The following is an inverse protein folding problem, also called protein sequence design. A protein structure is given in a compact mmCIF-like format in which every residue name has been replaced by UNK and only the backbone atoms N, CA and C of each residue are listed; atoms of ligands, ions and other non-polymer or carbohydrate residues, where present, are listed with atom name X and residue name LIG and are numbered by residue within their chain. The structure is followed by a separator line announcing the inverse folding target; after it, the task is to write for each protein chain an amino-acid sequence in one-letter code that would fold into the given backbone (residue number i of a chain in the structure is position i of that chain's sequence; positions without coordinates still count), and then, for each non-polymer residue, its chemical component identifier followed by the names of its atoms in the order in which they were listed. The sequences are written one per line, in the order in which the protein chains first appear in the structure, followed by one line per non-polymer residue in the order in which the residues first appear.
data_IF_087031421315
#
_entry.id   IF_087031421315
#
_cell.length_a   1.000
_cell.length_b   1.000
_cell.length_c   1.000
_cell.angle_alpha   90.00
_cell.angle_beta   90.00
_cell.angle_gamma   90.00
#
_symmetry.space_group_name_H-M   'P 1'
#
loop_
_entity.id
_entity.type
_entity.pdbx_description
1 polymer ?
#
# COMPACT_ATOMS: atom_id res chain seq x y z
N UNK A 1 27.23 -42.64 14.78
CA UNK A 1 27.15 -41.40 13.94
C UNK A 1 26.46 -41.06 12.89
N UNK A 2 25.81 -39.94 13.42
CA UNK A 2 24.13 -39.51 12.48
C UNK A 2 24.52 -38.17 12.64
N UNK A 3 25.06 -37.72 11.03
CA UNK A 3 25.32 -36.36 10.77
C UNK A 3 23.69 -35.84 10.37
N UNK A 4 23.27 -35.28 11.02
CA UNK A 4 21.70 -34.56 10.86
C UNK A 4 21.79 -32.81 9.98
N UNK A 5 21.63 -32.71 9.06
CA UNK A 5 21.99 -31.54 7.98
C UNK A 5 20.72 -30.66 8.80
N UNK A 6 21.13 -29.44 9.36
CA UNK A 6 20.18 -28.69 9.18
C UNK A 6 20.24 -27.56 8.33
N UNK A 7 19.24 -27.83 7.59
CA UNK A 7 18.70 -27.33 6.11
C UNK A 7 18.27 -25.74 7.05
N UNK A 8 19.23 -24.77 6.70
CA UNK A 8 18.65 -23.26 6.61
C UNK A 8 17.58 -22.81 5.77
N UNK A 9 16.40 -22.89 6.55
CA UNK A 9 15.16 -22.15 5.64
C UNK A 9 15.85 -20.51 5.29
N UNK A 10 15.52 -20.35 4.21
CA UNK A 10 15.41 -18.55 3.65
C UNK A 10 14.42 -18.30 3.98
N UNK A 11 14.71 -17.22 4.98
CA UNK A 11 13.49 -16.29 5.06
C UNK A 11 14.05 -14.86 4.09
N UNK A 12 12.97 -15.24 3.35
CA UNK A 12 12.85 -14.03 2.02
C UNK A 12 12.46 -12.69 3.18
N UNK A 13 13.69 -11.90 3.44
CA UNK A 13 12.93 -10.52 3.99
C UNK A 13 13.12 -9.66 2.59
N UNK A 14 12.15 -9.00 2.61
CA UNK A 14 12.31 -7.99 1.54
C UNK A 14 12.59 -7.03 2.02
N UNK A 15 14.11 -6.78 2.48
CA UNK A 15 14.63 -5.76 2.95
C UNK A 15 14.93 -4.63 2.13
N UNK A 16 14.32 -3.36 1.79
CA UNK A 16 15.10 -2.41 1.56
C UNK A 16 16.29 -2.76 1.21
N UNK A 17 17.39 -2.77 0.10
CA UNK A 17 18.50 -2.44 -0.11
C UNK A 17 19.29 -1.18 0.14
N UNK A 18 19.97 -1.35 1.53
CA UNK A 18 20.45 0.27 1.92
C UNK A 18 21.81 0.88 0.81
N UNK A 19 21.40 2.01 0.65
CA UNK A 19 22.97 2.52 -0.09
C UNK A 19 24.27 2.07 0.46
N UNK A 20 24.56 1.98 2.16
CA UNK A 20 25.90 1.73 2.67
C UNK A 20 25.10 0.18 3.08
N UNK A 21 26.14 -0.57 2.86
CA UNK A 21 26.57 -1.76 3.49
C UNK A 21 27.26 -1.99 4.82
N UNK A 22 26.64 -2.70 5.72
CA UNK A 22 27.26 -2.51 7.54
C UNK A 22 28.70 -2.56 7.91
N UNK A 23 29.13 -2.32 6.49
CA UNK A 23 30.77 -2.45 6.95
C UNK A 23 31.00 -0.79 6.01
N UNK A 24 30.32 -0.28 6.20
CA UNK A 24 30.55 1.47 5.94
C UNK A 24 30.86 1.48 4.09
N UNK A 25 30.87 0.56 3.12
CA UNK A 25 31.43 0.59 2.07
C UNK A 25 30.05 0.55 0.93
N UNK A 26 30.03 1.19 -0.15
CA UNK A 26 28.88 1.33 -0.80
C UNK A 26 28.60 -0.08 -1.16
N UNK A 27 27.03 -0.51 -1.33
CA UNK A 27 26.55 -1.86 -1.55
C UNK A 27 26.46 -2.25 -3.20
N UNK A 28 27.04 -3.34 -4.00
CA UNK A 28 27.11 -3.25 -5.33
C UNK A 28 26.04 -3.82 -6.17
N UNK A 29 25.26 -4.36 -5.43
CA UNK A 29 23.46 -4.36 -5.19
C UNK A 29 22.66 -3.12 -5.53
N UNK A 30 23.15 -1.99 -4.52
CA UNK A 30 22.14 -1.05 -4.35
C UNK A 30 22.37 -0.06 -6.17
N UNK A 31 21.04 0.16 -6.22
CA UNK A 31 20.94 1.09 -7.75
C UNK A 31 20.36 1.80 -7.49
N UNK A 32 20.88 3.36 -7.06
CA UNK A 32 20.32 4.86 -6.48
C UNK A 32 19.29 5.28 -8.29
N UNK A 33 17.93 5.16 -8.40
CA UNK A 33 17.41 5.41 -9.42
C UNK A 33 17.10 7.17 -9.44
N UNK A 34 17.52 7.92 -8.14
CA UNK A 34 17.61 9.09 -7.70
C UNK A 34 18.22 9.78 -7.45
N UNK A 35 19.47 9.34 -8.24
CA UNK A 35 20.28 10.41 -8.12
C UNK A 35 20.62 11.55 -8.59
N UNK A 36 20.67 12.61 -8.01
CA UNK A 36 20.59 13.93 -8.24
C UNK A 36 21.41 14.42 -9.31
N UNK A 37 21.59 15.29 -10.64
CA UNK A 37 22.45 15.92 -11.64
C UNK A 37 23.01 16.83 -10.94
N UNK A 38 24.50 16.67 -11.65
CA UNK A 38 25.20 18.11 -10.76
C UNK A 38 24.24 19.28 -11.08
N UNK A 39 24.92 20.03 -10.79
CA UNK A 39 23.90 21.60 -10.79
C UNK A 39 24.58 22.29 -12.27
N UNK A 40 23.84 23.03 -13.12
CA UNK A 40 23.73 23.88 -14.31
C UNK A 40 24.27 24.86 -13.50
N UNK A 41 24.70 25.75 -14.06
CA UNK A 41 25.19 27.30 -13.16
C UNK A 41 23.90 28.15 -14.03
N UNK A 42 23.29 28.62 -13.64
CA UNK A 42 22.26 29.52 -14.25
C UNK A 42 20.66 28.67 -14.85
N UNK A 43 21.01 27.32 -14.20
CA UNK A 43 19.80 26.29 -14.70
C UNK A 43 19.71 25.89 -13.55
N UNK A 44 18.47 26.44 -12.72
CA UNK A 44 18.23 25.45 -11.62
C UNK A 44 17.04 24.79 -11.62
N UNK A 45 16.48 25.77 -12.25
CA UNK A 45 14.33 25.87 -12.12
C UNK A 45 14.17 25.81 -13.95
N UNK A 46 13.20 24.59 -14.25
CA UNK A 46 12.50 24.78 -15.98
C UNK A 46 11.41 24.96 -15.89
N UNK A 47 10.53 25.54 -16.53
CA UNK A 47 9.30 25.57 -16.79
C UNK A 47 9.41 24.62 -17.82
N UNK A 48 8.23 23.90 -17.80
CA UNK A 48 8.19 22.80 -18.46
C UNK A 48 6.43 22.76 -18.82
N UNK A 49 5.92 22.12 -20.01
CA UNK A 49 4.56 22.09 -20.23
C UNK A 49 3.93 20.34 -20.86
N UNK A 50 3.10 20.24 -20.26
CA UNK A 50 2.90 18.58 -20.25
C UNK A 50 1.71 18.38 -21.38
N UNK A 51 1.44 17.45 -21.76
CA UNK A 51 0.38 17.17 -22.80
C UNK A 51 0.40 15.69 -22.28
N UNK A 52 -0.80 15.45 -21.66
CA UNK A 52 -0.96 13.76 -20.79
C UNK A 52 -2.52 13.14 -21.46
N UNK A 53 -2.88 12.90 -22.50
CA UNK A 53 -4.07 12.39 -23.11
C UNK A 53 -4.46 11.23 -22.33
N UNK A 54 -4.42 11.16 -21.09
CA UNK A 54 -4.87 9.55 -20.81
C UNK A 54 -5.66 9.04 -21.06
N UNK A 55 -6.84 9.51 -21.05
CA UNK A 55 -8.08 9.27 -21.51
C UNK A 55 -7.91 8.36 -22.99
N UNK A 56 -7.40 8.74 -23.84
CA UNK A 56 -6.79 8.49 -25.18
C UNK A 56 -6.33 7.41 -25.14
N UNK A 57 -5.25 7.39 -24.47
CA UNK A 57 -3.81 6.31 -23.86
C UNK A 57 -4.78 4.94 -23.90
N UNK A 58 -5.97 5.07 -22.95
CA UNK A 58 -5.94 3.88 -22.10
C UNK A 58 -7.21 3.33 -23.11
N UNK A 59 -8.25 4.10 -23.71
CA UNK A 59 -8.41 3.40 -25.10
C UNK A 59 -7.78 2.71 -26.46
N UNK A 60 -6.56 3.61 -26.31
CA UNK A 60 -5.63 2.40 -27.60
C UNK A 60 -5.16 1.58 -27.16
N UNK A 61 -4.82 1.43 -25.56
CA UNK A 61 -4.45 0.30 -25.08
C UNK A 61 -5.74 -0.83 -25.08
N UNK A 62 -6.79 -0.65 -24.97
CA UNK A 62 -7.69 -1.37 -24.79
C UNK A 62 -8.69 -1.81 -26.30
N UNK A 63 -8.02 -1.08 -27.03
CA UNK A 63 -8.73 -1.12 -28.57
C UNK A 63 -7.23 -1.82 -29.74
N UNK A 64 -5.87 -1.78 -28.84
CA UNK A 64 -4.95 -2.71 -29.46
C UNK A 64 -5.92 -4.18 -29.06
N UNK A 65 -5.69 -4.29 -27.67
CA UNK A 65 -6.47 -5.52 -27.05
C UNK A 65 -7.68 -6.00 -27.47
N UNK A 66 -8.68 -5.36 -27.83
CA UNK A 66 -9.86 -6.09 -28.81
C UNK A 66 -9.49 -6.44 -29.64
N UNK A 67 -8.91 -5.81 -31.12
CA UNK A 67 -8.22 -6.10 -32.23
C UNK A 67 -7.29 -7.42 -32.14
N UNK A 68 -6.52 -7.71 -30.84
CA UNK A 68 -5.73 -8.62 -30.52
C UNK A 68 -6.47 -10.30 -30.48
N UNK A 69 -7.90 -9.95 -29.37
CA UNK A 69 -8.75 -11.07 -29.23
C UNK A 69 -9.48 -11.25 -30.55
N UNK A 70 -9.74 -10.58 -31.50
CA UNK A 70 -10.44 -10.67 -32.60
C UNK A 70 -9.32 -11.50 -33.50
N UNK A 71 -8.22 -11.15 -34.04
CA UNK A 71 -6.89 -12.12 -34.15
C UNK A 71 -6.77 -13.21 -33.55
N UNK A 72 -6.75 -13.48 -32.18
CA UNK A 72 -6.67 -14.34 -31.33
C UNK A 72 -7.37 -15.20 -31.49
N UNK A 73 -7.12 -16.33 -32.61
CA UNK A 73 -8.19 -17.25 -33.31
C UNK A 73 -8.28 -18.29 -32.49
N UNK A 74 -8.44 -18.18 -31.02
CA UNK A 74 -8.54 -19.54 -30.69
C UNK A 74 -10.14 -20.12 -30.50
N UNK A 75 -10.96 -19.36 -30.91
CA UNK A 75 -12.22 -19.99 -30.99
C UNK A 75 -12.68 -20.37 -32.51
N UNK A 76 -12.01 -19.92 -33.86
CA UNK A 76 -12.11 -20.66 -35.02
C UNK A 76 -11.44 -21.64 -35.27
N UNK A 77 -10.34 -21.78 -34.24
CA UNK A 77 -9.02 -22.57 -34.69
C UNK A 77 -9.55 -24.33 -33.62
N UNK A 78 -10.31 -23.90 -33.01
CA UNK A 78 -11.46 -24.81 -31.60
C UNK A 78 -11.85 -25.15 -32.46
N UNK A 79 -12.86 -24.96 -33.22
CA UNK A 79 -13.62 -25.37 -34.01
C UNK A 79 -13.04 -26.09 -35.58
N UNK A 80 -12.44 -25.86 -36.14
CA UNK A 80 -11.25 -26.08 -36.98
C UNK A 80 -10.78 -27.78 -36.19
N UNK A 81 -10.41 -27.42 -35.12
CA UNK A 81 -10.03 -28.65 -34.63
C UNK A 81 -10.92 -29.77 -34.00
N UNK A 82 -12.19 -29.43 -33.70
CA UNK A 82 -13.57 -30.26 -33.40
C UNK A 82 -14.14 -31.05 -34.73
N UNK A 83 -13.76 -30.30 -36.27
CA UNK A 83 -13.91 -30.55 -37.46
C UNK A 83 -13.04 -32.04 -38.22
N UNK A 84 -11.65 -31.54 -37.35
CA UNK A 84 -10.71 -32.61 -38.03
C UNK A 84 -11.17 -33.89 -36.62
N UNK A 85 -11.29 -33.35 -35.53
CA UNK A 85 -11.75 -34.58 -34.82
C UNK A 85 -12.56 -35.76 -35.12
N UNK A 86 -13.78 -34.65 -35.86
CA UNK A 86 -14.85 -35.69 -36.27
C UNK A 86 -14.19 -36.77 -37.76
N UNK A 87 -13.55 -35.76 -38.20
CA UNK A 87 -12.86 -36.53 -39.87
C UNK A 87 -11.90 -37.87 -39.47
N UNK A 88 -11.71 -37.69 -38.19
CA UNK A 88 -10.64 -38.79 -37.31
C UNK A 88 -11.24 -40.22 -36.85
N UNK A 89 -12.40 -39.55 -36.19
CA UNK A 89 -13.12 -40.42 -35.83
C UNK A 89 -14.07 -41.42 -36.61
N UNK A 90 -13.85 -40.06 -37.80
CA UNK A 90 -14.88 -40.98 -38.94
C UNK A 90 -13.99 -42.14 -39.89
N UNK A 91 -12.68 -41.72 -40.24
CA UNK A 91 -11.81 -42.23 -41.10
C UNK A 91 -10.92 -43.42 -40.36
N UNK A 92 -11.04 -43.65 -38.88
CA UNK A 92 -10.65 -44.42 -38.44
C UNK A 92 -11.61 -45.19 -37.05
N UNK A 93 -13.07 -45.05 -37.59
CA UNK A 93 -13.81 -45.72 -36.87
C UNK A 93 -13.86 -45.83 -35.37
N UNK A 94 -13.28 -44.81 -34.72
CA UNK A 94 -13.34 -44.28 -33.13
C UNK A 94 -14.58 -43.56 -32.88
N UNK A 95 -15.11 -43.68 -31.57
CA UNK A 95 -15.98 -42.90 -31.13
C UNK A 95 -15.95 -41.40 -30.74
N UNK A 96 -16.56 -40.97 -31.33
CA UNK A 96 -16.35 -38.93 -31.09
C UNK A 96 -16.44 -39.20 -29.52
N UNK A 97 -17.01 -39.85 -28.86
CA UNK A 97 -17.44 -39.22 -27.68
C UNK A 97 -16.36 -39.50 -26.78
N UNK A 98 -15.56 -40.76 -26.91
CA UNK A 98 -14.24 -41.15 -26.34
C UNK A 98 -13.28 -40.10 -26.62
N UNK A 99 -13.24 -39.82 -27.89
CA UNK A 99 -11.81 -38.58 -28.83
C UNK A 99 -12.42 -37.33 -27.94
N UNK A 100 -13.41 -36.97 -28.10
CA UNK A 100 -13.95 -35.62 -27.64
C UNK A 100 -13.49 -35.51 -26.18
N UNK A 101 -13.74 -36.75 -25.36
CA UNK A 101 -13.17 -36.58 -23.77
C UNK A 101 -11.93 -36.61 -23.84
N UNK A 102 -11.04 -37.36 -24.38
CA UNK A 102 -9.09 -37.53 -24.73
C UNK A 102 -8.98 -36.40 -25.06
N UNK A 103 -9.65 -35.17 -25.72
CA UNK A 103 -9.48 -34.08 -26.05
C UNK A 103 -9.53 -33.18 -24.70
N UNK A 104 -10.33 -33.55 -24.33
CA UNK A 104 -10.89 -32.46 -22.86
C UNK A 104 -10.00 -32.81 -21.78
N UNK A 105 -9.45 -34.28 -21.67
CA UNK A 105 -8.54 -34.15 -20.45
C UNK A 105 -7.09 -33.92 -20.78
N UNK A 106 -6.62 -33.96 -22.14
CA UNK A 106 -5.78 -33.18 -22.88
C UNK A 106 -5.30 -31.70 -22.82
N UNK A 107 -6.72 -30.69 -22.61
CA UNK A 107 -7.45 -29.92 -22.64
C UNK A 107 -6.81 -29.16 -21.53
N UNK A 108 -7.27 -29.76 -20.41
CA UNK A 108 -6.94 -29.73 -18.74
C UNK A 108 -5.61 -29.74 -18.16
N UNK A 109 -4.99 -30.55 -18.89
CA UNK A 109 -3.79 -31.03 -18.30
C UNK A 109 -2.52 -30.41 -18.98
N UNK A 110 -3.23 -29.68 -20.00
CA UNK A 110 -2.17 -28.78 -21.05
C UNK A 110 -2.24 -27.52 -20.63
N UNK A 111 -3.80 -27.08 -20.25
CA UNK A 111 -4.04 -25.66 -19.97
C UNK A 111 -2.82 -24.79 -18.47
N UNK A 112 -2.49 -25.94 -17.61
CA UNK A 112 -0.95 -25.30 -17.44
C UNK A 112 0.45 -25.26 -17.46
N UNK A 113 0.39 -25.62 -18.81
CA UNK A 113 1.58 -25.22 -19.61
C UNK A 113 1.21 -24.19 -20.94
N UNK A 114 0.13 -23.83 -21.06
CA UNK A 114 -0.28 -22.77 -21.73
C UNK A 114 -0.27 -21.47 -20.69
N UNK A 115 -0.62 -21.37 -19.83
CA UNK A 115 -0.64 -20.15 -19.09
C UNK A 115 0.81 -20.00 -18.67
N UNK A 116 1.79 -20.62 -19.20
CA UNK A 116 3.45 -20.24 -19.26
C UNK A 116 3.62 -19.45 -20.64
N UNK A 117 3.20 -19.84 -21.43
CA UNK A 117 3.17 -18.95 -22.69
C UNK A 117 2.38 -17.67 -22.87
N UNK A 118 2.69 -17.07 -21.95
CA UNK A 118 2.43 -15.35 -21.49
C UNK A 118 0.84 -15.51 -22.70
N UNK A 119 -0.25 -14.61 -22.80
CA UNK A 119 -1.09 -13.84 -23.07
C UNK A 119 -0.47 -12.68 -23.54
N UNK A 120 0.33 -12.09 -22.21
CA UNK A 120 1.27 -11.17 -22.55
C UNK A 120 2.17 -11.15 -23.32
N UNK A 121 2.75 -12.07 -23.99
CA UNK A 121 4.24 -12.11 -24.44
C UNK A 121 3.55 -12.40 -25.98
N UNK A 122 2.84 -13.32 -26.57
CA UNK A 122 1.39 -13.08 -27.48
C UNK A 122 0.91 -11.67 -27.95
N UNK A 123 1.07 -10.81 -27.19
CA UNK A 123 -0.12 -9.68 -27.41
C UNK A 123 1.05 -8.76 -27.57
N UNK A 124 1.89 -8.94 -26.93
CA UNK A 124 3.29 -7.90 -27.42
C UNK A 124 3.71 -8.67 -28.86
N UNK A 125 4.14 -9.51 -28.90
CA UNK A 125 4.17 -9.95 -30.45
C UNK A 125 3.53 -9.54 -31.15
N UNK A 126 2.16 -9.24 -31.53
CA UNK A 126 1.10 -8.85 -32.20
C UNK A 126 1.13 -7.76 -32.33
N UNK A 127 1.10 -7.09 -31.04
CA UNK A 127 1.82 -5.81 -30.85
C UNK A 127 2.89 -5.23 -32.07
N UNK A 128 4.07 -5.76 -31.62
CA UNK A 128 5.30 -5.43 -32.60
C UNK A 128 4.97 -5.60 -33.68
N UNK A 129 4.35 -6.51 -34.31
CA UNK A 129 3.93 -6.88 -35.88
C UNK A 129 2.97 -5.97 -36.61
N UNK A 130 1.90 -5.94 -35.71
CA UNK A 130 0.91 -4.75 -36.59
C UNK A 130 0.91 -3.33 -35.61
N UNK A 131 2.01 -3.22 -35.09
CA UNK A 131 1.73 -1.57 -34.74
C UNK A 131 1.68 -0.52 -35.53
N UNK A 132 1.79 0.07 -36.91
CA UNK A 132 1.34 0.46 -37.73
C UNK A 132 0.15 0.28 -38.24
N UNK A 133 -0.26 -0.78 -38.57
CA UNK A 133 -1.74 -1.23 -38.89
C UNK A 133 -2.75 -0.35 -38.08
N UNK A 134 -2.21 -1.19 -36.56
CA UNK A 134 -3.30 -0.65 -35.25
C UNK A 134 -3.35 0.44 -35.18
N UNK A 135 -2.35 1.15 -35.06
CA UNK A 135 -1.92 2.68 -34.90
C UNK A 135 -2.98 3.51 -35.98
N UNK A 136 -3.14 2.99 -37.39
CA UNK A 136 -3.39 3.53 -38.41
C UNK A 136 -5.01 3.38 -38.14
N UNK A 137 -5.54 2.28 -38.15
CA UNK A 137 -7.49 2.12 -37.64
C UNK A 137 -7.23 3.08 -36.74
N UNK A 138 -6.47 2.66 -35.28
CA UNK A 138 -6.67 3.91 -34.13
C UNK A 138 -6.82 5.59 -34.61
N UNK A 139 -5.78 6.06 -35.48
CA UNK A 139 -5.92 7.44 -35.66
C UNK A 139 -7.10 7.46 -36.44
N UNK A 140 -7.69 6.65 -37.63
CA UNK A 140 -8.86 6.57 -38.32
C UNK A 140 -9.96 6.87 -37.41
N UNK A 141 -10.29 5.91 -36.74
CA UNK A 141 -11.22 5.94 -35.50
C UNK A 141 -11.55 6.89 -34.78
N UNK A 142 -10.30 7.58 -34.30
CA UNK A 142 -10.19 8.72 -33.27
C UNK A 142 -9.94 10.04 -33.52
N UNK A 143 -9.87 10.18 -35.02
CA UNK A 143 -9.95 11.56 -36.05
C UNK A 143 -8.61 12.26 -35.64
N UNK A 144 -7.61 11.34 -35.54
CA UNK A 144 -5.77 11.94 -35.37
C UNK A 144 -5.55 12.60 -34.35
N UNK A 145 -6.40 12.65 -33.00
CA UNK A 145 -5.82 13.03 -31.90
C UNK A 145 -5.47 12.67 -31.64
N UNK A 146 -4.04 13.59 -30.79
CA UNK A 146 -2.95 13.11 -30.21
C UNK A 146 -2.63 12.15 -29.09
N UNK A 147 -2.74 10.79 -29.30
CA UNK A 147 -2.35 9.80 -28.75
C UNK A 147 -0.98 9.35 -27.84
N UNK A 148 0.01 10.11 -28.20
CA UNK A 148 1.14 10.29 -27.26
C UNK A 148 1.28 11.21 -26.20
N UNK A 149 2.25 10.87 -25.20
CA UNK A 149 2.64 11.72 -23.98
C UNK A 149 3.51 12.77 -24.81
N UNK A 150 3.22 13.99 -24.31
CA UNK A 150 4.25 14.89 -24.57
C UNK A 150 5.00 16.18 -23.18
N UNK A 151 6.39 16.32 -23.41
CA UNK A 151 7.33 17.19 -22.73
C UNK A 151 7.52 18.38 -24.09
N UNK A 152 7.11 19.77 -23.48
CA UNK A 152 8.09 21.30 -23.73
C UNK A 152 8.37 21.96 -22.85
N UNK A 153 9.94 21.63 -23.15
CA UNK A 153 10.25 22.87 -22.20
C UNK A 153 10.95 24.37 -22.77
N UNK A 154 9.84 25.41 -21.53
CA UNK A 154 9.46 26.19 -22.07
C UNK A 154 10.96 27.37 -21.68
N UNK A 155 11.66 26.88 -20.96
CA UNK A 155 12.72 27.92 -20.70
C UNK A 155 13.72 27.52 -19.31
N UNK A 156 15.04 27.27 -19.19
CA UNK A 156 15.46 27.24 -17.65
C UNK A 156 15.89 28.73 -16.97
N UNK A 157 15.98 28.78 -15.34
CA UNK A 157 16.06 29.86 -15.04
C UNK A 157 17.23 30.03 -13.51
N UNK A 158 17.64 30.46 -13.39
CA UNK A 158 18.49 30.45 -11.77
C UNK A 158 17.97 30.51 -10.78
N UNK A 159 16.62 31.31 -10.65
CA UNK A 159 16.32 31.17 -8.95
C UNK A 159 14.51 30.87 -9.11
N UNK A 160 13.63 30.21 -8.38
CA UNK A 160 12.38 30.24 -8.54
C UNK A 160 11.24 31.51 -8.50
N UNK A 161 11.79 32.52 -8.13
CA UNK A 161 10.55 33.44 -8.51
C UNK A 161 10.60 33.53 -9.94
N UNK A 162 11.92 33.56 -10.19
CA UNK A 162 11.85 33.71 -11.55
C UNK A 162 11.22 32.77 -12.38
N UNK A 163 11.28 31.62 -12.11
CA UNK A 163 10.80 30.59 -12.85
C UNK A 163 9.43 30.98 -12.58
N UNK A 164 8.51 31.41 -11.73
CA UNK A 164 7.33 31.07 -11.00
C UNK A 164 6.55 32.79 -12.11
N UNK A 165 7.18 33.71 -11.91
CA UNK A 165 6.79 34.69 -13.05
C UNK A 165 6.55 34.38 -14.20
N UNK A 166 7.64 34.17 -15.29
CA UNK A 166 7.62 32.83 -16.40
C UNK A 166 6.63 32.57 -16.29
N UNK A 167 5.89 31.56 -15.32
CA UNK A 167 5.39 30.15 -15.87
C UNK A 167 3.60 31.00 -15.49
N UNK A 168 3.69 32.26 -14.88
CA UNK A 168 2.36 33.09 -15.09
C UNK A 168 2.30 33.61 -15.92
N UNK A 169 3.41 34.49 -16.60
CA UNK A 169 2.91 34.72 -18.10
C UNK A 169 3.27 33.59 -18.75
N UNK A 170 3.57 33.06 -18.95
CA UNK A 170 3.17 31.12 -20.33
C UNK A 170 2.00 30.92 -19.83
N UNK A 171 1.20 30.91 -18.62
CA UNK A 171 0.04 30.47 -18.66
C UNK A 171 -0.66 31.95 -19.32
N UNK A 172 -0.24 32.65 -19.15
CA UNK A 172 -1.46 33.92 -19.95
C UNK A 172 -1.92 33.88 -21.35
N UNK A 173 -0.06 33.83 -21.64
CA UNK A 173 -0.27 33.70 -23.01
C UNK A 173 -0.76 32.25 -24.00
N UNK A 174 -0.72 31.28 -23.24
CA UNK A 174 -1.03 29.76 -23.70
C UNK A 174 -1.98 28.82 -22.58
N UNK A 175 -3.17 29.02 -22.71
CA UNK A 175 -4.04 28.46 -21.51
C UNK A 175 -4.07 27.06 -21.98
N UNK A 176 -4.21 26.78 -22.89
CA UNK A 176 -4.40 25.33 -23.73
C UNK A 176 -3.53 24.49 -22.64
N UNK A 177 -2.10 24.74 -22.20
CA UNK A 177 -1.52 23.94 -21.68
C UNK A 177 -1.03 23.97 -20.40
N UNK A 178 -1.11 23.35 -19.41
CA UNK A 178 -0.50 23.51 -17.93
C UNK A 178 1.05 23.29 -17.89
N UNK A 179 1.85 24.71 -17.62
CA UNK A 179 2.90 24.79 -17.17
C UNK A 179 3.10 24.38 -15.48
N UNK A 180 4.43 23.75 -15.52
CA UNK A 180 4.51 23.62 -14.30
C UNK A 180 6.39 23.93 -13.99
N UNK A 181 6.35 24.57 -13.17
CA UNK A 181 8.20 24.85 -12.60
C UNK A 181 8.68 23.68 -12.12
N UNK A 182 9.66 22.97 -12.37
CA UNK A 182 10.49 21.94 -11.64
C UNK A 182 12.04 21.96 -11.67
N UNK A 183 12.41 22.07 -10.84
CA UNK A 183 13.78 21.62 -10.26
C UNK A 183 14.88 21.05 -11.19
N UNK A 184 16.10 21.39 -12.07
CA UNK A 184 16.81 20.54 -13.35
C UNK A 184 17.75 19.62 -11.91
N UNK A 185 17.66 18.59 -12.88
CA UNK A 185 18.54 16.87 -11.88
C UNK A 185 17.95 16.90 -10.62
N UNK A 186 16.73 16.71 -10.53
CA UNK A 186 15.76 16.12 -9.87
C UNK A 186 14.67 15.13 -10.68
N UNK A 187 14.27 13.66 -10.22
CA UNK A 187 13.54 13.56 -10.68
C UNK A 187 11.71 13.87 -10.20
N UNK A 188 11.56 14.39 -11.10
CA UNK A 188 9.61 14.58 -10.78
C UNK A 188 8.50 13.74 -11.33
N UNK A 189 7.60 13.31 -10.81
CA UNK A 189 6.27 12.22 -11.00
C UNK A 189 6.17 13.30 -12.27
N UNK A 190 5.47 12.63 -13.16
CA UNK A 190 5.34 12.57 -14.86
C UNK A 190 3.23 13.20 -13.90
N UNK A 191 3.04 14.21 -14.73
CA UNK A 191 1.57 14.97 -14.54
C UNK A 191 1.00 14.73 -12.97
N UNK A 192 2.09 15.39 -12.07
CA UNK A 192 1.38 14.86 -10.74
C UNK A 192 -0.34 16.02 -10.46
N UNK A 193 -1.07 15.19 -10.24
CA UNK A 193 -2.13 15.39 -9.79
C UNK A 193 -1.86 16.33 -8.67
N UNK A 194 -2.76 17.89 -9.21
CA UNK A 194 -2.57 19.42 -8.85
C UNK A 194 -2.68 19.29 -6.95
N UNK A 195 -3.91 18.66 -6.26
CA UNK A 195 -3.71 17.83 -5.40
C UNK A 195 -3.03 16.83 -4.25
N UNK A 196 -2.29 16.22 -5.07
CA UNK A 196 -0.99 15.92 -4.33
C UNK A 196 -0.03 16.42 -3.77
N UNK A 197 0.80 17.25 -5.04
CA UNK A 197 2.00 17.65 -5.35
C UNK A 197 1.96 19.11 -4.61
N UNK A 198 1.16 19.17 -3.13
CA UNK A 198 1.72 20.74 -3.11
C UNK A 198 1.32 22.06 -3.75
N UNK A 199 1.34 23.46 -2.94
CA UNK A 199 1.31 24.24 -3.73
C UNK A 199 1.30 24.39 -4.87
N UNK A 200 -0.45 24.89 -5.32
CA UNK A 200 -1.12 24.76 -6.28
C UNK A 200 -1.83 26.45 -6.49
N UNK A 201 -0.82 26.97 -7.43
CA UNK A 201 -1.34 28.17 -7.57
C UNK A 201 -1.89 28.38 -8.84
N UNK A 202 -3.88 28.68 -9.02
CA UNK A 202 -4.42 28.73 -10.07
C UNK A 202 -4.36 30.18 -10.74
N UNK A 203 -4.81 30.51 -11.90
CA UNK A 203 -4.95 31.36 -12.51
C UNK A 203 -5.66 32.87 -12.18
N UNK A 204 -6.71 31.98 -11.43
CA UNK A 204 -7.92 32.81 -10.47
C UNK A 204 -7.24 33.07 -9.25
N UNK A 205 -7.19 34.45 -9.18
CA UNK A 205 -6.64 34.66 -7.49
C UNK A 205 -8.24 34.65 -6.48
N UNK A 206 -9.49 34.62 -7.01
CA UNK A 206 -10.29 33.93 -6.44
C UNK A 206 -10.58 33.05 -6.28
N UNK A 207 -10.12 31.63 -6.53
CA UNK A 207 -10.09 30.55 -7.00
C UNK A 207 -8.95 29.79 -5.84
N UNK A 208 -7.80 30.93 -5.90
CA UNK A 208 -6.40 30.52 -4.97
C UNK A 208 -6.83 30.88 -3.25
N UNK A 209 -7.60 31.85 -3.31
CA UNK A 209 -7.89 32.71 -1.96
C UNK A 209 -9.17 31.25 -1.43
N UNK A 210 -10.60 30.83 -2.10
CA UNK A 210 -11.46 30.00 -1.75
C UNK A 210 -10.43 28.49 -1.51
N UNK A 211 -9.62 27.91 -2.65
CA UNK A 211 -8.56 26.91 -1.97
C UNK A 211 -7.75 27.29 -0.71
N UNK A 212 -7.16 28.18 -0.31
CA UNK A 212 -6.74 28.51 0.52
C UNK A 212 -7.62 28.58 2.08
N UNK A 213 -8.85 29.08 1.63
CA UNK A 213 -9.69 28.88 2.99
C UNK A 213 -10.36 27.67 3.27
N UNK A 214 -10.48 26.71 1.96
CA UNK A 214 -10.93 25.72 1.91
C UNK A 214 -10.16 24.81 2.66
N UNK A 215 -8.48 24.48 2.63
CA UNK A 215 -7.61 23.81 3.52
C UNK A 215 -7.21 24.20 4.86
N UNK A 216 -7.30 25.96 5.04
CA UNK A 216 -7.58 26.27 6.31
C UNK A 216 -9.07 25.78 7.17
N UNK A 217 -9.88 25.77 6.51
CA UNK A 217 -10.90 25.43 6.74
C UNK A 217 -10.88 23.56 7.18
N UNK A 218 -10.40 22.72 6.62
CA UNK A 218 -10.12 21.73 6.89
C UNK A 218 -9.34 21.09 8.04
N UNK A 219 -8.29 21.90 7.88
CA UNK A 219 -6.98 22.11 8.73
C UNK A 219 -7.88 22.05 10.42
N UNK A 220 -8.43 23.47 10.18
CA UNK A 220 -9.97 23.68 11.54
C UNK A 220 -10.10 22.90 11.85
N UNK A 221 -10.76 22.40 11.19
CA UNK A 221 -11.83 21.31 11.73
C UNK A 221 -11.19 20.06 12.14
N UNK A 222 -10.58 19.60 11.59
CA UNK A 222 -9.46 18.73 11.95
C UNK A 222 -8.83 19.33 13.56
N UNK A 223 -8.27 20.29 13.97
CA UNK A 223 -7.56 20.53 15.17
C UNK A 223 -9.24 20.66 15.96
N UNK A 224 -10.01 20.64 15.36
CA UNK A 224 -11.78 21.07 16.58
C UNK A 224 -12.10 19.93 16.87
N UNK A 225 -12.36 19.06 15.77
CA UNK A 225 -12.55 17.65 15.98
C UNK A 225 -12.01 16.88 17.13
N UNK A 226 -10.09 16.89 16.65
CA UNK A 226 -9.45 16.17 18.09
C UNK A 226 -9.41 17.10 19.43
N UNK A 227 -9.40 18.06 19.60
CA UNK A 227 -9.74 19.33 20.74
C UNK A 227 -11.02 18.70 21.08
N UNK A 228 -12.30 18.77 20.35
CA UNK A 228 -13.41 17.62 21.04
C UNK A 228 -13.40 16.11 21.69
N UNK A 229 -12.37 15.60 20.58
CA UNK A 229 -11.89 14.59 21.33
C UNK A 229 -11.28 14.31 22.59
N UNK A 230 -10.32 14.82 22.69
CA UNK A 230 -10.06 14.76 23.83
C UNK A 230 -10.52 15.79 24.92
N UNK A 231 -11.69 16.33 24.38
CA UNK A 231 -12.11 17.08 25.71
C UNK A 231 -13.39 15.99 26.17
N UNK A 232 -13.90 15.16 25.31
CA UNK A 232 -14.72 14.26 25.89
C UNK A 232 -13.79 13.06 26.48
N UNK A 233 -13.02 12.58 25.84
CA UNK A 233 -12.28 11.82 26.57
C UNK A 233 -11.69 12.28 28.67
N UNK A 234 -11.07 13.42 27.90
CA UNK A 234 -10.88 14.26 29.65
C UNK A 234 -12.65 14.41 30.31
N UNK A 235 -13.73 14.69 29.90
CA UNK A 235 -14.99 14.78 30.84
C UNK A 235 -14.99 12.91 31.07
N UNK A 236 -15.23 12.36 30.45
CA UNK A 236 -15.53 11.14 30.88
C UNK A 236 -14.80 10.33 31.52
N UNK A 237 -13.56 10.61 31.80
CA UNK A 237 -12.69 10.05 33.00
C UNK A 237 -12.88 10.80 34.06
N UNK A 238 -13.13 12.27 34.67
CA UNK A 238 -13.16 13.05 35.44
C UNK A 238 -15.25 12.41 35.94
N UNK A 239 -15.99 11.96 34.79
CA UNK A 239 -17.31 11.37 35.58
C UNK A 239 -17.04 9.92 35.95
N UNK A 240 -15.95 9.03 35.54
CA UNK A 240 -15.65 7.92 36.22
C UNK A 240 -14.45 8.39 37.62
N UNK A 241 -13.65 9.10 37.65
CA UNK A 241 -13.34 9.42 38.92
C UNK A 241 -14.06 9.94 39.48
N UNK A 242 -15.44 10.99 39.56
CA UNK A 242 -16.33 11.29 40.69
C UNK A 242 -17.38 10.10 41.13
N UNK A 243 -17.58 9.14 39.81
CA UNK A 243 -18.21 8.18 40.19
C UNK A 243 -17.40 6.85 41.12
N UNK A 244 -15.99 6.90 40.96
CA UNK A 244 -15.48 5.64 42.00
C UNK A 244 -15.51 6.54 42.88
N UNK A 245 -14.95 7.59 43.71
CA UNK A 245 -15.18 8.08 44.72
C UNK A 245 -16.45 8.31 45.62
N UNK A 246 -17.46 8.41 44.99
CA UNK A 246 -19.31 8.04 45.32
C UNK A 246 -19.31 6.53 45.48
N UNK A 247 -18.60 5.81 44.62
CA UNK A 247 -19.17 4.35 45.17
C UNK A 247 -17.81 3.35 45.83
N UNK A 248 -16.74 4.01 45.99
CA UNK A 248 -16.17 3.19 46.49
C UNK A 248 -14.99 2.07 45.66
N UNK A 249 -15.64 2.20 44.26
CA UNK A 249 -14.58 1.01 43.47
C UNK A 249 -13.92 1.67 42.82
N UNK A 250 -12.68 0.67 42.53
CA UNK A 250 -11.33 0.91 42.35
C UNK A 250 -10.95 1.70 40.71
N UNK A 251 -10.60 2.65 40.34
CA UNK A 251 -10.42 3.27 39.37
C UNK A 251 -8.85 2.10 38.11
N UNK A 252 -9.94 2.15 36.88
CA UNK A 252 -9.07 0.99 36.50
C UNK A 252 -8.46 1.74 35.46
N UNK A 253 -8.40 2.74 34.85
CA UNK A 253 -7.71 3.56 33.88
C UNK A 253 -7.89 5.07 34.15
N UNK A 254 -6.12 5.60 33.82
CA UNK A 254 -5.74 7.28 34.21
C UNK A 254 -5.56 7.36 33.05
N UNK A 255 -4.75 8.95 32.80
CA UNK A 255 -4.10 8.86 31.51
C UNK A 255 -2.89 10.00 31.69
N UNK A 256 -2.09 9.11 30.50
CA UNK A 256 -0.72 10.01 30.74
C UNK A 256 -0.17 11.43 30.23
N UNK A 257 0.60 12.62 30.26
CA UNK A 257 0.71 13.51 29.93
C UNK A 257 0.32 14.20 28.52
N UNK A 258 0.71 13.09 27.62
CA UNK A 258 0.24 13.50 26.02
C UNK A 258 -1.64 12.74 25.78
N UNK A 259 -2.22 12.50 26.76
CA UNK A 259 -3.95 12.48 26.50
C UNK A 259 -4.24 10.84 26.25
N UNK A 260 -3.35 9.90 26.47
CA UNK A 260 -3.20 8.43 25.62
C UNK A 260 -4.08 7.70 27.24
N UNK A 261 -4.81 6.73 26.90
CA UNK A 261 -5.24 6.16 28.39
C UNK A 261 -4.57 4.88 28.65
N UNK A 262 -4.34 5.08 29.93
CA UNK A 262 -3.21 4.16 30.44
C UNK A 262 -3.92 3.82 31.64
N UNK A 263 -4.02 1.84 31.71
CA UNK A 263 -4.66 1.11 32.82
C UNK A 263 -4.04 1.54 34.26
N UNK A 264 -4.81 2.15 35.33
CA UNK A 264 -4.24 2.32 36.66
C UNK A 264 -3.75 0.57 36.55
N UNK A 265 -1.77 1.09 37.42
CA UNK A 265 -0.81 -0.04 37.24
C UNK A 265 -1.49 -0.82 38.56
N UNK A 266 -2.44 -1.34 39.16
CA UNK A 266 -3.13 -1.61 40.48
C UNK A 266 -3.78 -3.16 40.05
N UNK A 267 -3.92 -4.15 38.80
CA UNK A 267 -4.42 -4.97 39.17
C UNK A 267 -3.83 -6.42 38.95
N UNK A 268 -2.37 -6.22 38.07
CA UNK A 268 -1.46 -7.14 38.41
C UNK A 268 -0.21 -7.06 38.93
N UNK A 269 0.18 -7.47 40.70
CA UNK A 269 1.62 -7.02 40.70
C UNK A 269 2.81 -7.41 39.68
N UNK A 270 2.75 -8.60 39.12
CA UNK A 270 3.42 -9.17 38.21
C UNK A 270 4.57 -8.65 37.25
N UNK A 271 3.20 -7.34 36.83
CA UNK A 271 3.47 -7.27 35.33
C UNK A 271 4.71 -5.80 35.85
N UNK A 272 4.94 -5.13 36.93
CA UNK A 272 5.61 -4.44 37.77
C UNK A 272 7.09 -4.82 37.87
N UNK A 273 6.89 -5.76 38.96
CA UNK A 273 8.34 -6.49 39.03
C UNK A 273 8.93 -7.05 37.08
N UNK A 274 8.79 -7.98 36.39
CA UNK A 274 8.86 -7.76 34.70
C UNK A 274 9.32 -6.78 34.39
N UNK A 275 8.81 -5.52 34.51
CA UNK A 275 9.16 -4.19 33.47
C UNK A 275 10.27 -4.25 33.64
N UNK A 276 10.93 -3.70 35.40
CA UNK A 276 11.83 -3.33 36.13
C UNK A 276 13.21 -4.27 35.56
N UNK A 277 12.73 -5.21 34.76
CA UNK A 277 14.30 -6.42 34.44
C UNK A 277 14.63 -6.27 32.90
N UNK A 278 15.71 -5.58 32.65
CA UNK A 278 16.22 -5.30 31.43
C UNK A 278 15.92 -6.70 30.55
N UNK A 279 16.43 -7.97 31.10
CA UNK A 279 16.20 -9.29 30.31
C UNK A 279 15.31 -10.60 30.82
N UNK A 280 14.30 -11.03 30.15
CA UNK A 280 13.57 -11.65 31.16
C UNK A 280 13.46 -13.24 30.74
N UNK A 281 14.34 -14.01 30.95
CA UNK A 281 14.06 -15.60 31.11
C UNK A 281 12.96 -16.31 30.92
N UNK A 282 12.24 -17.26 30.07
CA UNK A 282 11.18 -18.01 30.30
C UNK A 282 11.13 -18.65 31.54
N UNK A 283 12.11 -18.78 31.99
CA UNK A 283 12.42 -19.69 33.65
C UNK A 283 12.05 -18.34 34.77
N UNK A 284 12.29 -17.57 34.74
CA UNK A 284 12.11 -16.33 35.67
C UNK A 284 10.74 -15.86 35.31
N UNK A 285 9.95 -15.88 34.28
CA UNK A 285 8.45 -15.83 34.24
C UNK A 285 7.28 -17.05 34.65
N UNK A 286 8.18 -18.38 34.44
CA UNK A 286 7.34 -19.18 34.87
C UNK A 286 7.57 -19.31 36.04
N UNK A 287 8.75 -18.85 37.13
CA UNK A 287 8.65 -18.98 38.70
C UNK A 287 8.32 -17.65 39.42
N UNK A 288 8.00 -16.18 38.40
CA UNK A 288 7.25 -15.92 39.04
C UNK A 288 5.80 -15.80 38.99
N UNK A 289 5.33 -16.29 37.30
CA UNK A 289 3.49 -16.96 37.58
C UNK A 289 3.15 -17.89 38.26
N UNK A 290 4.11 -18.66 38.54
CA UNK A 290 3.57 -20.12 39.33
C UNK A 290 4.11 -20.47 40.27
N UNK A 291 5.20 -19.49 41.20
CA UNK A 291 5.89 -20.03 42.17
C UNK A 291 6.08 -18.85 43.03
N UNK A 292 5.53 -17.42 42.91
CA UNK A 292 5.12 -16.53 43.59
C UNK A 292 4.46 -16.39 44.83
N UNK A 293 4.80 -15.94 45.70
CA UNK A 293 4.02 -15.88 47.53
C UNK A 293 2.50 -15.67 47.55
N UNK A 294 1.90 -15.34 46.27
CA UNK A 294 0.39 -15.45 46.47
C UNK A 294 -0.07 -16.52 45.62
N UNK A 295 0.63 -17.54 45.21
CA UNK A 295 -0.08 -18.63 44.06
C UNK A 295 0.80 -19.48 44.73
N UNK A 296 -0.99 -20.69 45.87
CA UNK A 296 -0.98 -21.56 46.02
C UNK A 296 -0.74 -23.07 45.00
N UNK A 297 0.74 -23.61 45.50
CA UNK A 297 0.93 -24.58 44.70
C UNK A 297 1.17 -25.83 45.59
N UNK A 298 0.01 -25.79 46.98
CA UNK A 298 0.47 -26.92 47.65
C UNK A 298 -0.89 -26.95 48.30
N UNK A 299 -1.54 -28.22 48.77
CA UNK A 299 -2.76 -28.52 49.70
C UNK A 299 -2.47 -27.65 50.75
N UNK A 300 -2.84 -26.72 50.93
CA UNK A 300 -3.07 -25.84 51.78
C UNK A 300 -5.15 -25.53 51.72
N UNK A 301 -5.06 -24.29 52.81
CA UNK A 301 -6.56 -24.45 52.39
C UNK A 301 -7.17 -22.84 51.37
N UNK A 302 -6.38 -22.83 50.28
CA UNK A 302 -6.39 -21.70 49.44
C UNK A 302 -7.23 -20.83 49.69
N UNK A 303 -6.57 -19.89 51.16
CA UNK A 303 -7.23 -18.59 51.00
C UNK A 303 -8.26 -18.43 51.84
N UNK A 304 -9.28 -19.53 51.78
CA UNK A 304 -10.27 -19.64 52.68
C UNK A 304 -10.25 -18.77 54.29
N UNK A 305 -9.14 -18.93 55.05
CA UNK A 305 -9.34 -18.61 56.09
C UNK A 305 -8.96 -16.72 55.84
N UNK A 306 -8.68 -16.36 54.81
CA UNK A 306 -8.39 -14.60 54.42
C UNK A 306 -9.61 -14.16 54.23
N UNK A 307 -10.92 -15.70 53.81
CA UNK A 307 -11.60 -14.82 53.39
C UNK A 307 -13.05 -14.21 54.45
N UNK A 308 -12.90 -12.42 54.53
CA UNK A 308 -13.92 -12.08 55.29
C UNK A 308 -15.58 -11.83 55.21
N UNK A 309 -15.96 -12.92 54.47
CA UNK A 309 -17.56 -13.12 54.18
C UNK A 309 -17.18 -13.86 52.93
N UNK A 310 -18.56 -14.99 52.59
CA UNK A 310 -18.48 -15.66 50.95
C UNK A 310 -19.32 -16.78 51.42
N UNK A 311 -19.99 -17.32 50.27
CA UNK A 311 -20.45 -18.70 50.43
C UNK A 311 -19.16 -19.46 51.37
N UNK A 312 -17.77 -19.50 50.91
CA UNK A 312 -16.68 -20.82 51.12
C UNK A 312 -15.93 -19.83 52.09
N UNK A 313 -16.49 -19.10 52.86
CA UNK A 313 -15.67 -18.55 54.00
C UNK A 313 -15.92 -19.46 55.29
N UNK A 314 -15.47 -19.94 56.15
CA UNK A 314 -15.43 -20.37 56.97
C UNK A 314 -16.69 -19.83 58.49
N UNK A 315 -17.80 -19.64 58.84
CA UNK A 315 -18.22 -19.84 59.90
C UNK A 315 -17.60 -19.69 61.25
N UNK A 316 -17.24 -19.23 62.54
CA UNK A 316 -16.98 -19.77 63.74
C UNK A 316 -17.57 -20.49 64.38
N UNK A 317 -18.80 -20.91 64.01
CA UNK A 317 -19.80 -21.75 64.67
C UNK A 317 -19.69 -23.22 64.64
N UNK A 318 -18.89 -24.10 63.90
CA UNK A 318 -19.01 -25.27 63.31
C UNK A 318 -17.89 -26.04 63.96
N UNK A 319 -17.00 -25.74 65.11
CA UNK A 319 -16.43 -26.62 65.66
C UNK A 319 -16.90 -27.72 67.06
#
# INVERSE_FOLDING_TARGET
MGVQSKTKNPEKTSGFEKKVADNGKNNPKYVDVLDEDKPIAGQKFVCISFISPEKIIKQKELFFFEEFLKNWEFSKSMEKFIQFLNFVSYKYKLSFDDVSKDFKEFLTEEQASFVKGGMEDDFKTYVDQNEEELENLFNTKHNFQTSTRGIKIRGAYPTMEEAELRCKMLRELDPNHDVFVGPIGLWMPWDPEAYKTGRVEYMEEELNQLMHEKNKNESFAKSAFEQRVKETKKKAIEENIKLAEKTGSTLTQTIDEEGNLIGVNNVNTQERTLKDQESISAADIRAELFEGDNIVTGKTDNGQSELLSGPFAIKKDDK
#
